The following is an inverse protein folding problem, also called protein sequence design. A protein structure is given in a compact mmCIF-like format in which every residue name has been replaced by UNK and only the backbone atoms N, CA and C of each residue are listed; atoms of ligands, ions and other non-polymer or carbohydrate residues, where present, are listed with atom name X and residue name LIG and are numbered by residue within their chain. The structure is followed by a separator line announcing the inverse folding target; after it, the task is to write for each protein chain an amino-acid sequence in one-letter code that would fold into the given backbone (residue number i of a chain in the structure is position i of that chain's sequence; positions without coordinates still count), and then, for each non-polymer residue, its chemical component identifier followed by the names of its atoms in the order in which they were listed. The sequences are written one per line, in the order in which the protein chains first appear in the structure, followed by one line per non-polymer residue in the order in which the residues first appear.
data_IF_921274313854
#
_entry.id   IF_921274313854
#
_cell.length_a   1.000
_cell.length_b   1.000
_cell.length_c   1.000
_cell.angle_alpha   90.00
_cell.angle_beta   90.00
_cell.angle_gamma   90.00
#
_symmetry.space_group_name_H-M   'P 1'
#
loop_
_entity.id
_entity.type
_entity.pdbx_description
1 polymer ?
#
# COMPACT_ATOMS: atom_id res chain seq x y z
N UNK A 1 42.91 -1.64 20.17
CA UNK A 1 43.76 -3.11 19.32
C UNK A 1 42.46 -4.02 18.74
N UNK A 2 43.10 -3.93 18.08
CA UNK A 2 42.44 -5.78 17.16
C UNK A 2 41.19 -4.98 16.63
N UNK A 3 41.04 -4.62 15.15
CA UNK A 3 40.20 -5.15 14.06
C UNK A 3 41.19 -5.92 12.85
N UNK A 4 40.67 -7.17 13.62
CA UNK A 4 40.81 -8.13 12.36
C UNK A 4 40.19 -8.53 11.30
N UNK A 5 41.44 -8.51 10.30
CA UNK A 5 40.72 -8.79 8.54
C UNK A 5 40.31 -9.83 8.89
N UNK A 6 39.12 -9.61 7.47
CA UNK A 6 37.81 -11.02 7.45
C UNK A 6 37.99 -10.86 5.96
N UNK A 7 39.14 -12.03 5.34
CA UNK A 7 39.52 -12.02 3.97
C UNK A 7 38.13 -13.08 3.39
N UNK A 8 38.18 -12.44 2.40
CA UNK A 8 37.25 -13.19 1.45
C UNK A 8 37.29 -14.54 1.27
N UNK A 9 35.97 -15.19 1.82
CA UNK A 9 35.03 -16.09 1.09
C UNK A 9 34.21 -15.80 0.05
N UNK A 10 34.35 -15.85 -1.23
CA UNK A 10 33.52 -15.99 -2.01
C UNK A 10 32.76 -17.34 -2.30
N UNK A 11 31.65 -17.35 -2.32
CA UNK A 11 30.37 -18.84 -2.22
C UNK A 11 30.52 -19.42 -3.44
N UNK A 12 30.73 -20.64 -3.66
CA UNK A 12 30.95 -21.60 -4.57
C UNK A 12 29.88 -21.78 -6.07
N UNK A 13 29.02 -21.14 -6.14
CA UNK A 13 28.50 -21.05 -7.14
C UNK A 13 27.96 -20.09 -8.23
N UNK A 14 29.09 -18.98 -8.26
CA UNK A 14 29.23 -18.31 -9.94
C UNK A 14 29.60 -19.34 -10.46
N UNK A 15 28.74 -20.00 -10.98
CA UNK A 15 29.18 -20.87 -12.65
C UNK A 15 28.72 -19.26 -13.92
N UNK A 16 30.30 -19.42 -14.24
CA UNK A 16 30.54 -18.18 -15.29
C UNK A 16 29.54 -18.95 -16.74
N UNK A 17 28.60 -17.42 -16.67
CA UNK A 17 27.82 -17.78 -17.90
C UNK A 17 28.44 -17.08 -19.40
N UNK A 18 28.95 -18.46 -20.01
CA UNK A 18 29.92 -18.43 -21.76
C UNK A 18 28.81 -17.18 -22.46
N UNK A 19 29.76 -16.38 -23.11
CA UNK A 19 28.65 -15.30 -23.69
C UNK A 19 28.18 -16.38 -25.18
N UNK A 20 26.87 -16.45 -25.16
CA UNK A 20 26.24 -16.89 -26.64
C UNK A 20 26.19 -16.18 -27.84
N UNK A 21 27.48 -17.36 -28.76
CA UNK A 21 27.79 -16.54 -30.35
C UNK A 21 26.24 -17.10 -30.93
N UNK A 22 25.44 -16.32 -31.37
CA UNK A 22 24.73 -16.16 -32.40
C UNK A 22 25.01 -16.01 -33.76
N UNK A 23 25.07 -16.89 -34.29
CA UNK A 23 25.58 -17.69 -35.69
C UNK A 23 24.60 -16.26 -36.84
N UNK A 24 24.87 -16.20 -38.14
CA UNK A 24 24.45 -15.39 -39.01
C UNK A 24 22.50 -15.86 -39.26
N UNK A 25 22.13 -14.82 -39.98
CA UNK A 25 20.95 -14.75 -40.47
C UNK A 25 21.01 -15.34 -41.85
N UNK A 26 19.59 -16.54 -42.00
CA UNK A 26 19.16 -16.72 -43.31
C UNK A 26 17.78 -15.70 -43.79
N UNK A 27 17.92 -15.70 -45.27
CA UNK A 27 16.79 -14.48 -45.47
C UNK A 27 15.24 -15.12 -45.67
N UNK A 28 14.34 -13.95 -45.48
CA UNK A 28 13.01 -14.09 -45.67
C UNK A 28 12.64 -14.49 -46.94
N UNK A 29 11.55 -15.43 -47.08
CA UNK A 29 10.49 -15.25 -48.96
C UNK A 29 8.74 -15.78 -47.73
N UNK A 30 7.55 -15.59 -48.05
CA UNK A 30 6.90 -15.60 -47.61
C UNK A 30 5.43 -16.87 -47.67
N UNK A 31 4.71 -16.43 -47.04
CA UNK A 31 4.08 -18.33 -46.61
C UNK A 31 2.31 -17.91 -46.82
N UNK A 32 1.58 -18.22 -47.46
CA UNK A 32 0.26 -18.41 -47.24
C UNK A 32 -0.59 -19.60 -46.63
N UNK A 33 -0.88 -19.56 -45.48
CA UNK A 33 -2.56 -19.97 -45.28
C UNK A 33 -3.10 -19.44 -43.90
N UNK A 34 -4.41 -19.11 -44.02
CA UNK A 34 -4.97 -18.31 -43.26
C UNK A 34 -5.57 -19.22 -41.67
N UNK A 35 -5.97 -19.00 -40.72
CA UNK A 35 -6.31 -18.86 -40.04
C UNK A 35 -7.74 -18.57 -39.83
N UNK A 36 -9.18 -18.69 -40.70
CA UNK A 36 -9.97 -18.18 -40.36
C UNK A 36 -10.96 -18.80 -39.17
N UNK A 37 -10.79 -18.56 -37.79
CA UNK A 37 -11.64 -18.54 -36.93
C UNK A 37 -12.73 -17.49 -36.86
N UNK A 38 -13.89 -17.95 -37.75
CA UNK A 38 -15.34 -17.60 -37.52
C UNK A 38 -16.13 -18.58 -37.91
N UNK A 39 -16.69 -19.50 -36.72
CA UNK A 39 -17.90 -20.30 -37.39
C UNK A 39 -18.55 -20.59 -35.83
N UNK A 40 -19.37 -19.97 -35.86
CA UNK A 40 -20.27 -20.33 -34.30
C UNK A 40 -20.94 -21.93 -34.62
N UNK A 41 -19.96 -22.84 -34.58
CA UNK A 41 -20.48 -24.34 -34.84
C UNK A 41 -20.25 -25.17 -33.72
N UNK A 42 -21.42 -25.54 -33.31
CA UNK A 42 -21.08 -26.17 -31.91
C UNK A 42 -21.34 -27.59 -32.46
N UNK A 43 -19.81 -28.43 -32.86
CA UNK A 43 -19.69 -29.73 -32.72
C UNK A 43 -19.55 -30.26 -31.18
N UNK A 44 -20.50 -31.68 -30.90
CA UNK A 44 -20.18 -31.94 -29.41
C UNK A 44 -19.73 -33.66 -29.80
N UNK A 45 -18.51 -33.56 -29.57
CA UNK A 45 -17.58 -34.38 -29.95
C UNK A 45 -15.81 -34.02 -29.37
N UNK A 46 -15.71 -34.64 -27.67
CA UNK A 46 -14.21 -34.19 -27.47
C UNK A 46 -12.84 -34.48 -28.44
N UNK A 47 -12.02 -33.77 -28.46
CA UNK A 47 -10.97 -34.08 -27.86
C UNK A 47 -9.87 -33.00 -27.91
N UNK A 48 -9.09 -32.67 -26.80
CA UNK A 48 -7.72 -32.02 -27.10
C UNK A 48 -8.08 -30.30 -26.83
N UNK A 49 -7.78 -29.76 -26.32
CA UNK A 49 -7.40 -28.61 -25.28
C UNK A 49 -5.73 -28.36 -25.59
N UNK A 50 -5.29 -28.68 -26.68
CA UNK A 50 -3.39 -27.95 -26.87
C UNK A 50 -3.45 -26.60 -27.02
N UNK A 51 -3.31 -25.84 -26.01
CA UNK A 51 -2.31 -24.66 -25.75
C UNK A 51 -1.78 -24.09 -27.54
N UNK A 52 -2.47 -23.40 -27.74
CA UNK A 52 -1.65 -22.40 -28.44
C UNK A 52 -1.02 -21.34 -27.84
N UNK A 53 0.26 -21.35 -27.11
CA UNK A 53 0.82 -20.53 -26.51
C UNK A 53 2.30 -20.91 -27.20
N UNK A 54 2.45 -20.46 -28.36
CA UNK A 54 3.93 -20.52 -29.47
C UNK A 54 4.04 -18.88 -29.31
N UNK A 55 5.21 -18.42 -28.16
CA UNK A 55 6.52 -17.35 -28.91
C UNK A 55 6.55 -18.14 -30.27
N UNK A 56 5.94 -17.00 -31.24
CA UNK A 56 5.91 -17.69 -32.48
C UNK A 56 6.90 -18.52 -33.00
N UNK A 57 6.73 -20.23 -33.08
CA UNK A 57 7.54 -21.51 -33.36
C UNK A 57 7.42 -21.24 -35.05
N UNK A 58 7.79 -21.36 -35.84
CA UNK A 58 7.74 -21.79 -37.24
C UNK A 58 7.79 -23.10 -37.13
N UNK A 59 6.67 -23.73 -37.26
CA UNK A 59 6.66 -25.52 -37.57
C UNK A 59 6.99 -25.52 -38.85
N UNK A 60 8.65 -26.23 -39.15
CA UNK A 60 8.61 -26.68 -40.95
C UNK A 60 7.76 -28.06 -40.90
N UNK A 61 6.76 -28.25 -41.94
CA UNK A 61 6.47 -29.23 -42.46
C UNK A 61 6.73 -28.84 -44.10
N UNK A 62 7.25 -29.95 -44.67
CA UNK A 62 7.14 -30.24 -45.78
C UNK A 62 6.80 -30.49 -46.82
N UNK A 63 6.19 -29.91 -48.18
CA UNK A 63 5.64 -30.24 -49.14
C UNK A 63 4.20 -29.64 -49.06
N UNK A 64 3.76 -28.69 -50.34
CA UNK A 64 4.05 -29.19 -52.01
C UNK A 64 3.39 -27.87 -52.63
N UNK A 65 4.07 -27.93 -53.62
CA UNK A 65 3.97 -26.66 -54.51
C UNK A 65 2.40 -26.32 -55.25
N UNK A 66 1.78 -24.92 -54.89
CA UNK A 66 1.64 -24.07 -55.65
C UNK A 66 0.38 -23.20 -55.36
N UNK A 67 0.77 -21.87 -56.15
CA UNK A 67 0.08 -20.83 -55.32
C UNK A 67 0.86 -19.40 -54.74
N UNK A 68 0.97 -18.87 -55.93
CA UNK A 68 1.42 -17.15 -55.15
C UNK A 68 -0.15 -16.68 -55.15
N UNK A 69 -0.05 -16.25 -53.55
CA UNK A 69 -0.97 -15.67 -52.55
C UNK A 69 0.44 -14.79 -51.97
N UNK A 70 0.32 -13.59 -51.65
CA UNK A 70 1.09 -12.73 -51.29
C UNK A 70 0.29 -12.35 -49.84
N UNK A 71 0.54 -12.43 -48.40
CA UNK A 71 0.40 -12.15 -47.41
C UNK A 71 0.90 -10.83 -47.49
N UNK A 72 -0.58 -9.99 -47.79
CA UNK A 72 -0.33 -8.40 -47.35
C UNK A 72 0.25 -8.11 -46.25
N UNK A 73 1.18 -6.73 -46.37
CA UNK A 73 1.46 -6.53 -44.89
C UNK A 73 0.61 -5.98 -43.63
N UNK A 74 -0.60 -6.35 -44.33
CA UNK A 74 -1.79 -6.37 -43.34
C UNK A 74 -2.17 -7.38 -42.49
N UNK A 75 -1.92 -8.22 -42.60
CA UNK A 75 -2.25 -9.80 -41.94
C UNK A 75 -1.39 -10.47 -40.45
N UNK A 76 -0.57 -9.34 -40.32
CA UNK A 76 -0.12 -9.84 -38.80
C UNK A 76 -1.57 -9.53 -38.04
N UNK A 77 -2.37 -10.94 -37.47
CA UNK A 77 -3.43 -10.64 -37.44
C UNK A 77 -3.25 -10.94 -35.96
N UNK A 78 -3.31 -9.15 -35.18
CA UNK A 78 -3.32 -9.21 -33.77
C UNK A 78 -4.79 -9.57 -33.35
N UNK A 79 -4.90 -10.39 -32.04
CA UNK A 79 -6.00 -10.78 -31.72
C UNK A 79 -6.90 -10.09 -31.32
N UNK A 80 -7.98 -9.96 -31.76
CA UNK A 80 -8.81 -8.88 -31.69
C UNK A 80 -9.09 -7.95 -30.42
N UNK A 81 -9.00 -6.41 -30.96
CA UNK A 81 -8.39 -5.46 -29.50
C UNK A 81 -7.18 -5.27 -29.33
N UNK A 82 -5.81 -5.84 -30.09
CA UNK A 82 -4.43 -5.99 -30.06
C UNK A 82 -3.68 -4.99 -31.26
N UNK A 83 -2.92 -4.03 -30.85
CA UNK A 83 -2.14 -3.60 -31.82
C UNK A 83 -0.87 -2.94 -31.48
N UNK A 84 0.03 -2.34 -32.41
CA UNK A 84 1.16 -2.30 -32.27
C UNK A 84 2.10 -3.53 -32.92
N UNK A 85 3.55 -3.69 -33.16
CA UNK A 85 4.02 -3.77 -33.44
C UNK A 85 4.80 -5.65 -33.50
N UNK A 86 3.75 -5.64 -32.10
CA UNK A 86 4.39 -7.10 -31.37
C UNK A 86 2.71 -7.11 -30.59
N UNK A 87 1.68 -6.50 -31.12
CA UNK A 87 0.25 -7.19 -30.77
C UNK A 87 -0.43 -6.89 -29.35
N UNK A 88 0.80 -6.10 -28.56
CA UNK A 88 0.72 -5.81 -27.17
C UNK A 88 -0.19 -4.67 -26.78
N UNK A 89 0.30 -3.40 -27.28
CA UNK A 89 -0.97 -2.50 -26.88
C UNK A 89 -2.35 -2.75 -27.41
N UNK A 90 -3.50 -2.49 -26.71
CA UNK A 90 -5.26 -2.83 -26.71
C UNK A 90 -5.15 -1.23 -27.91
N UNK A 91 -6.24 -1.44 -28.60
CA UNK A 91 -7.27 -0.51 -29.52
C UNK A 91 -7.69 0.20 -28.43
N UNK A 92 -8.59 1.62 -29.27
CA UNK A 92 -9.07 2.21 -28.69
C UNK A 92 -10.51 1.62 -27.78
N UNK A 93 -11.19 1.69 -26.57
CA UNK A 93 -12.02 0.69 -26.01
C UNK A 93 -11.83 -0.85 -26.00
N UNK A 94 -10.49 -0.82 -25.92
CA UNK A 94 -10.05 -2.20 -25.42
C UNK A 94 -8.98 -1.99 -23.71
N UNK A 95 -8.70 -3.03 -23.40
CA UNK A 95 -7.79 -3.06 -22.27
C UNK A 95 -7.07 -4.34 -21.93
N UNK A 96 -5.53 -4.31 -21.97
CA UNK A 96 -5.12 -4.94 -21.76
C UNK A 96 -5.08 -5.87 -20.06
N UNK A 97 -5.76 -7.05 -20.18
CA UNK A 97 -5.66 -8.11 -18.88
C UNK A 97 -4.44 -8.63 -18.73
N UNK A 98 -3.73 -8.52 -17.99
CA UNK A 98 -2.77 -9.13 -17.03
C UNK A 98 -2.77 -10.90 -17.28
N UNK A 99 -4.04 -11.24 -16.68
CA UNK A 99 -4.62 -12.87 -16.01
C UNK A 99 -4.40 -13.46 -17.14
N UNK A 100 -5.59 -12.74 -18.28
CA UNK A 100 -5.43 -13.20 -19.74
C UNK A 100 -4.73 -13.20 -21.13
N UNK A 101 -3.95 -11.74 -20.73
CA UNK A 101 -2.60 -12.19 -21.66
C UNK A 101 -3.15 -11.27 -22.97
N UNK A 102 -4.59 -10.70 -22.56
CA UNK A 102 -5.28 -10.24 -24.26
C UNK A 102 -5.79 -8.95 -23.61
N UNK A 103 -6.24 -8.48 -24.97
CA UNK A 103 -7.12 -6.86 -24.81
C UNK A 103 -8.50 -7.78 -24.59
N UNK A 104 -9.32 -6.92 -23.82
CA UNK A 104 -10.71 -7.52 -23.23
C UNK A 104 -11.40 -5.88 -23.43
N UNK A 105 -12.62 -6.50 -24.24
CA UNK A 105 -13.50 -5.00 -24.42
C UNK A 105 -14.23 -4.51 -23.09
N UNK A 106 -14.28 -2.93 -23.70
CA UNK A 106 -14.95 -2.14 -22.43
C UNK A 106 -15.96 -2.40 -22.35
N UNK A 107 -16.63 -2.78 -21.91
CA UNK A 107 -18.14 -3.76 -21.44
C UNK A 107 -18.67 -2.32 -20.18
N UNK A 108 -19.34 -1.13 -21.06
CA UNK A 108 -20.66 -0.67 -20.04
C UNK A 108 -19.85 0.17 -18.70
N UNK A 109 -20.80 0.04 -17.72
CA UNK A 109 -21.11 1.53 -16.65
C UNK A 109 -20.06 0.51 -15.58
N UNK A 110 -18.74 0.17 -15.87
CA UNK A 110 -18.11 -0.46 -14.75
C UNK A 110 -17.49 1.16 -13.65
N UNK A 111 -17.04 2.07 -14.59
CA UNK A 111 -16.92 3.35 -14.26
C UNK A 111 -17.49 3.39 -12.80
N UNK A 112 -18.32 3.52 -12.94
CA UNK A 112 -19.63 3.95 -11.54
C UNK A 112 -18.56 3.21 -10.68
N UNK A 113 -18.35 1.53 -10.50
CA UNK A 113 -18.67 1.10 -9.89
C UNK A 113 -17.20 0.89 -8.79
N UNK A 114 -16.27 1.94 -9.73
CA UNK A 114 -14.82 2.02 -9.16
C UNK A 114 -14.51 3.09 -8.16
N UNK A 115 -14.91 4.16 -9.30
CA UNK A 115 -15.43 5.85 -8.53
C UNK A 115 -15.62 5.19 -7.19
N UNK A 116 -16.79 4.76 -6.74
CA UNK A 116 -17.32 4.16 -5.65
C UNK A 116 -16.49 3.09 -4.58
N UNK A 117 -15.55 2.33 -5.25
CA UNK A 117 -14.53 1.25 -4.56
C UNK A 117 -13.40 2.59 -3.98
N UNK A 118 -12.47 3.11 -5.28
CA UNK A 118 -12.15 4.19 -4.46
C UNK A 118 -12.51 5.54 -3.61
N UNK A 119 -13.42 6.37 -3.51
CA UNK A 119 -13.78 6.88 -2.35
C UNK A 119 -14.39 6.46 -1.28
N UNK A 120 -14.43 4.47 -1.71
CA UNK A 120 -15.38 4.26 -0.53
C UNK A 120 -13.39 3.92 0.24
N UNK A 121 -12.11 3.58 -0.35
CA UNK A 121 -10.99 3.12 0.25
C UNK A 121 -10.54 4.90 0.92
N UNK A 122 -10.99 5.77 0.43
CA UNK A 122 -10.71 6.91 0.95
C UNK A 122 -11.09 7.54 1.69
N UNK A 123 -12.59 7.10 1.78
CA UNK A 123 -13.66 7.31 3.37
C UNK A 123 -13.38 6.41 4.36
N UNK A 124 -12.97 5.00 3.96
CA UNK A 124 -12.39 4.45 5.12
C UNK A 124 -11.50 5.33 6.15
N UNK A 125 -10.50 4.98 5.29
CA UNK A 125 -9.48 6.15 5.44
C UNK A 125 -8.99 6.87 6.01
N UNK A 126 -10.40 7.85 5.57
CA UNK A 126 -10.92 9.34 6.63
C UNK A 126 -11.44 9.01 7.48
N UNK A 127 -12.56 7.68 7.65
CA UNK A 127 -13.39 7.23 8.57
C UNK A 127 -12.43 6.71 10.16
N UNK A 128 -11.22 6.06 9.24
CA UNK A 128 -10.25 5.88 10.52
C UNK A 128 -9.41 6.34 11.18
N UNK A 129 -9.12 8.03 9.98
CA UNK A 129 -8.31 9.32 10.82
C UNK A 129 -9.24 10.15 11.96
N UNK A 130 -10.72 10.23 11.15
CA UNK A 130 -11.59 10.74 11.96
C UNK A 130 -11.89 9.95 13.58
N UNK A 131 -11.69 8.65 13.42
CA UNK A 131 -12.48 7.98 15.08
C UNK A 131 -11.04 7.44 15.28
N UNK A 132 -9.80 7.53 15.01
CA UNK A 132 -8.79 7.99 15.96
C UNK A 132 -8.02 9.28 16.36
N UNK A 133 -8.90 9.97 15.82
CA UNK A 133 -8.75 11.55 15.92
C UNK A 133 -9.82 11.94 17.17
N UNK A 134 -10.82 11.27 17.19
CA UNK A 134 -12.21 11.91 18.34
C UNK A 134 -11.70 10.78 19.36
N UNK A 135 -10.84 9.82 19.83
CA UNK A 135 -10.78 8.96 20.58
C UNK A 135 -10.14 9.79 21.51
N UNK A 136 -8.69 10.51 21.52
CA UNK A 136 -8.16 11.18 21.91
C UNK A 136 -8.38 12.60 22.87
N UNK A 137 -9.36 12.94 23.31
CA UNK A 137 -10.40 14.31 22.52
C UNK A 137 -10.09 14.54 24.24
N UNK A 138 -10.55 13.48 25.26
CA UNK A 138 -10.91 13.72 26.57
C UNK A 138 -10.90 12.69 27.91
N UNK A 139 -9.69 12.98 28.87
CA UNK A 139 -9.93 12.33 30.09
C UNK A 139 -10.92 12.89 30.56
N UNK A 140 -11.91 12.77 31.31
CA UNK A 140 -11.85 11.17 31.84
C UNK A 140 -13.43 10.90 32.31
N UNK A 141 -13.71 9.51 32.68
CA UNK A 141 -14.54 8.64 33.37
C UNK A 141 -14.78 7.63 32.84
N UNK A 142 -14.06 6.57 33.38
CA UNK A 142 -14.65 5.07 33.31
C UNK A 142 -15.43 4.53 31.88
N UNK A 143 -15.55 5.47 30.71
CA UNK A 143 -16.51 4.90 29.80
C UNK A 143 -15.73 4.11 28.71
N UNK A 144 -14.77 3.51 28.71
CA UNK A 144 -13.81 2.72 27.66
C UNK A 144 -14.99 1.66 27.06
N UNK A 145 -16.44 1.35 27.50
CA UNK A 145 -16.77 0.64 26.62
C UNK A 145 -17.36 1.28 25.35
N UNK A 146 -17.71 2.03 25.25
CA UNK A 146 -18.23 2.85 23.60
C UNK A 146 -17.33 2.72 22.34
N UNK A 147 -16.22 2.57 22.33
CA UNK A 147 -15.31 2.03 21.47
C UNK A 147 -15.42 0.88 20.44
N UNK A 148 -15.85 -0.13 21.72
CA UNK A 148 -16.30 -1.24 21.69
C UNK A 148 -17.69 -1.34 20.95
N UNK A 149 -18.82 -0.19 20.84
CA UNK A 149 -19.76 0.16 20.36
C UNK A 149 -19.77 0.40 18.92
N UNK A 150 -19.06 0.87 18.55
CA UNK A 150 -18.99 0.95 17.25
C UNK A 150 -18.43 -0.31 16.24
N UNK A 151 -17.50 -0.44 16.99
CA UNK A 151 -16.99 -2.14 16.46
C UNK A 151 -18.38 -3.11 16.32
N UNK A 152 -19.10 -3.06 17.93
CA UNK A 152 -20.23 -4.08 18.09
C UNK A 152 -21.26 -3.67 17.50
N UNK A 153 -21.64 -2.37 16.48
CA UNK A 153 -22.77 -1.96 15.77
C UNK A 153 -22.50 -2.94 14.46
N UNK A 154 -21.08 -2.90 13.93
CA UNK A 154 -20.62 -3.64 13.08
C UNK A 154 -20.59 -5.26 13.29
N UNK A 155 -20.74 -5.53 14.23
CA UNK A 155 -20.75 -6.87 15.19
C UNK A 155 -22.59 -7.41 14.83
N UNK A 156 -23.31 -6.48 15.34
CA UNK A 156 -24.61 -6.61 15.32
C UNK A 156 -25.48 -6.94 13.40
N UNK A 157 -24.75 -6.35 13.08
CA UNK A 157 -25.43 -6.50 11.47
C UNK A 157 -24.32 -7.59 10.92
N UNK A 158 -23.61 -8.64 11.07
CA UNK A 158 -22.79 -9.32 10.24
C UNK A 158 -22.62 -10.52 11.38
N UNK A 159 -23.90 -11.18 11.36
CA UNK A 159 -23.48 -12.53 11.77
C UNK A 159 -22.40 -13.55 11.62
N UNK A 160 -21.84 -13.73 12.48
CA UNK A 160 -20.35 -14.61 12.15
C UNK A 160 -19.00 -13.77 11.96
N UNK A 161 -19.38 -12.26 12.48
CA UNK A 161 -18.31 -11.59 12.58
C UNK A 161 -17.50 -11.82 13.81
N UNK A 162 -18.18 -12.65 14.91
CA UNK A 162 -17.36 -12.96 15.95
C UNK A 162 -16.35 -14.00 15.92
N UNK A 163 -16.90 -14.98 15.10
CA UNK A 163 -15.53 -16.15 14.80
C UNK A 163 -14.33 -15.98 14.28
N UNK A 164 -14.76 -14.89 13.15
CA UNK A 164 -13.42 -14.24 12.68
C UNK A 164 -12.75 -13.56 13.81
N UNK A 165 -12.94 -12.27 14.24
CA UNK A 165 -12.55 -11.28 15.50
C UNK A 165 -11.98 -12.35 16.18
N UNK A 166 -12.41 -13.73 17.28
CA UNK A 166 -11.61 -14.08 17.94
C UNK A 166 -10.55 -15.04 16.83
N UNK A 167 -10.72 -15.84 15.78
CA UNK A 167 -9.42 -16.31 14.83
C UNK A 167 -8.41 -15.44 14.43
N UNK A 168 -8.80 -14.14 14.21
CA UNK A 168 -7.86 -12.81 14.19
C UNK A 168 -7.27 -12.89 15.46
N UNK A 169 -7.91 -12.29 16.41
CA UNK A 169 -6.73 -12.39 17.79
C UNK A 169 -6.06 -13.23 18.04
N UNK A 170 -6.00 -14.33 17.76
CA UNK A 170 -5.33 -16.07 17.62
C UNK A 170 -4.19 -15.87 16.82
N UNK A 171 -3.83 -15.08 15.71
CA UNK A 171 -3.31 -15.05 14.83
C UNK A 171 -2.00 -14.00 14.94
N UNK A 172 -0.94 -14.57 15.30
CA UNK A 172 0.35 -13.95 15.74
C UNK A 172 0.67 -12.42 14.58
N UNK A 173 0.40 -11.25 14.58
CA UNK A 173 0.73 -10.39 13.46
C UNK A 173 2.11 -10.29 13.18
N UNK A 174 3.10 -11.05 13.59
CA UNK A 174 4.67 -11.23 12.50
C UNK A 174 4.30 -12.34 11.73
N UNK A 175 3.56 -13.47 11.87
CA UNK A 175 3.42 -14.57 11.37
C UNK A 175 2.48 -13.90 9.83
N UNK A 176 1.38 -12.96 10.48
CA UNK A 176 0.74 -13.23 9.25
C UNK A 176 1.25 -11.87 8.00
N UNK A 177 2.13 -11.22 8.81
CA UNK A 177 3.07 -9.98 7.49
C UNK A 177 4.30 -11.21 6.79
N UNK A 178 4.67 -12.39 7.71
CA UNK A 178 5.20 -12.85 6.63
C UNK A 178 4.38 -14.05 5.55
N UNK A 179 3.10 -14.36 5.61
CA UNK A 179 2.38 -15.07 4.89
C UNK A 179 2.41 -14.13 3.99
N UNK A 180 1.68 -12.86 4.00
CA UNK A 180 0.88 -11.66 3.51
C UNK A 180 2.66 -11.37 2.14
N UNK A 181 3.68 -11.23 3.03
CA UNK A 181 4.74 -11.22 1.83
C UNK A 181 5.01 -12.22 0.89
N UNK A 182 5.14 -13.28 1.34
CA UNK A 182 5.17 -14.77 0.79
C UNK A 182 4.12 -14.95 -0.47
N UNK A 183 3.21 -14.65 0.12
CA UNK A 183 1.69 -14.43 -1.32
C UNK A 183 2.66 -13.26 -2.52
N UNK A 184 2.74 -11.83 -1.51
CA UNK A 184 2.68 -11.04 -2.83
C UNK A 184 3.96 -11.37 -3.36
N UNK A 185 4.83 -11.90 -2.77
CA UNK A 185 6.41 -12.65 -4.01
C UNK A 185 5.82 -13.85 -5.16
N UNK A 186 4.87 -14.34 -4.62
CA UNK A 186 4.36 -15.39 -5.43
C UNK A 186 3.42 -14.79 -6.50
N UNK A 187 2.51 -14.04 -6.24
CA UNK A 187 2.16 -13.20 -6.94
C UNK A 187 3.00 -12.41 -8.16
N UNK A 188 3.73 -11.71 -7.71
CA UNK A 188 4.83 -11.37 -8.43
C UNK A 188 5.72 -12.37 -9.87
N UNK A 189 5.96 -13.55 -9.24
CA UNK A 189 6.27 -14.65 -10.55
C UNK A 189 5.80 -14.67 -12.04
N UNK A 190 4.51 -14.79 -11.89
CA UNK A 190 3.96 -14.74 -13.51
C UNK A 190 4.18 -13.87 -14.15
N UNK A 191 4.37 -12.60 -13.48
CA UNK A 191 4.97 -11.34 -14.22
C UNK A 191 6.50 -11.71 -14.70
N UNK A 192 7.28 -11.90 -13.74
CA UNK A 192 8.78 -11.88 -13.35
C UNK A 192 9.08 -13.05 -14.88
N UNK A 193 8.33 -13.92 -15.30
CA UNK A 193 8.64 -15.13 -16.27
C UNK A 193 7.96 -15.00 -16.89
N UNK A 194 6.94 -13.73 -17.42
CA UNK A 194 6.08 -13.71 -18.52
C UNK A 194 5.38 -15.26 -18.75
N UNK A 195 5.02 -16.60 -18.05
CA UNK A 195 4.34 -17.30 -18.03
C UNK A 195 3.48 -17.40 -17.75
N UNK A 196 2.20 -18.33 -18.82
CA UNK A 196 1.22 -18.47 -18.30
C UNK A 196 1.40 -19.70 -17.71
N UNK A 197 1.28 -20.18 -16.48
CA UNK A 197 0.91 -21.39 -15.45
C UNK A 197 -0.53 -22.14 -16.25
N UNK A 198 -0.20 -23.64 -15.93
CA UNK A 198 -1.52 -24.16 -16.10
C UNK A 198 -2.56 -24.37 -14.87
N UNK A 199 -3.92 -24.45 -15.02
CA UNK A 199 -4.93 -24.88 -13.97
C UNK A 199 -3.81 -26.09 -13.32
N UNK A 200 -4.49 -26.02 -11.49
CA UNK A 200 -5.05 -25.10 -10.92
C UNK A 200 -4.46 -23.62 -10.64
N UNK A 201 -2.81 -23.79 -10.93
CA UNK A 201 -2.09 -22.61 -10.27
C UNK A 201 -2.73 -21.45 -10.82
N UNK A 202 -3.14 -20.95 -11.99
CA UNK A 202 -3.76 -20.20 -12.36
C UNK A 202 -4.84 -19.58 -12.13
N UNK A 203 -5.60 -20.31 -11.18
CA UNK A 203 -6.85 -20.34 -10.40
C UNK A 203 -6.61 -19.14 -8.98
N UNK A 204 -5.05 -19.89 -8.39
CA UNK A 204 -4.73 -19.71 -7.17
C UNK A 204 -3.90 -18.16 -7.56
N UNK A 205 -3.41 -17.90 -8.21
CA UNK A 205 -3.14 -16.37 -8.98
C UNK A 205 -4.26 -15.25 -9.21
N UNK A 206 -5.16 -16.23 -9.51
CA UNK A 206 -6.51 -15.49 -9.68
C UNK A 206 -6.58 -14.64 -8.22
N UNK A 207 -7.20 -15.78 -7.45
CA UNK A 207 -7.16 -15.11 -5.48
C UNK A 207 -5.86 -14.14 -5.29
N UNK A 208 -4.77 -14.86 -5.37
CA UNK A 208 -4.06 -13.96 -5.07
C UNK A 208 -3.63 -12.34 -5.64
N UNK A 209 -3.95 -12.25 -7.15
CA UNK A 209 -4.20 -10.89 -7.20
C UNK A 209 -5.16 -10.36 -6.96
N UNK A 210 -6.15 -10.39 -5.75
CA UNK A 210 -7.11 -10.00 -5.04
C UNK A 210 -6.00 -9.34 -3.75
N UNK A 211 -4.87 -10.02 -3.18
CA UNK A 211 -3.67 -9.80 -2.58
C UNK A 211 -3.44 -8.16 -2.56
N UNK A 212 -2.94 -8.47 -3.84
CA UNK A 212 -2.34 -7.48 -4.16
C UNK A 212 -3.22 -6.25 -4.92
N UNK A 213 -2.74 -5.49 -3.72
CA UNK A 213 -4.14 -4.49 -3.46
C UNK A 213 -3.35 -3.02 -4.30
N UNK A 214 -3.70 -3.67 -5.92
CA UNK A 214 -3.32 -2.39 -6.76
C UNK A 214 -4.77 -1.70 -6.60
N UNK A 215 -4.34 -0.64 -5.90
CA UNK A 215 -5.22 0.73 -5.50
C UNK A 215 -5.66 1.29 -6.98
N UNK A 216 -5.23 0.87 -8.16
CA UNK A 216 -5.23 1.22 -9.48
C UNK A 216 -5.26 -0.12 -10.59
N UNK A 217 -6.49 -1.08 -9.99
CA UNK A 217 -6.98 -1.85 -10.57
C UNK A 217 -8.35 -0.51 -11.74
N UNK A 218 -8.30 0.52 -10.44
CA UNK A 218 -8.63 1.75 -11.45
C UNK A 218 -7.86 2.00 -13.19
N UNK A 219 -6.56 1.67 -13.36
CA UNK A 219 -6.65 1.36 -15.18
C UNK A 219 -7.74 0.76 -15.62
N UNK A 220 -8.48 -0.65 -15.27
CA UNK A 220 -9.16 -1.12 -15.95
C UNK A 220 -10.71 -0.43 -15.79
N UNK A 221 -10.45 0.48 -15.50
CA UNK A 221 -11.97 1.23 -14.84
C UNK A 221 -11.76 2.60 -15.66
N UNK A 222 -10.83 3.61 -15.67
CA UNK A 222 -10.50 4.88 -16.09
C UNK A 222 -9.70 4.48 -17.60
N UNK A 223 -9.39 3.90 -17.71
CA UNK A 223 -8.81 3.75 -18.91
C UNK A 223 -9.71 3.05 -20.33
N UNK A 224 -11.22 2.88 -20.02
CA UNK A 224 -12.52 2.95 -20.73
C UNK A 224 -12.93 4.38 -20.52
N UNK A 225 -12.77 5.10 -19.50
CA UNK A 225 -13.58 6.79 -19.40
C UNK A 225 -12.95 7.38 -20.73
N UNK A 226 -11.53 7.57 -21.01
CA UNK A 226 -10.83 8.35 -21.64
C UNK A 226 -9.39 8.24 -22.23
N UNK A 227 -9.32 7.33 -23.50
CA UNK A 227 -7.91 6.42 -23.76
C UNK A 227 -6.98 7.24 -24.19
N UNK A 228 -7.16 8.74 -24.45
CA UNK A 228 -6.08 9.57 -25.05
C UNK A 228 -5.54 10.35 -23.91
N UNK A 229 -6.04 10.47 -22.42
CA UNK A 229 -5.18 10.92 -21.24
C UNK A 229 -4.42 10.12 -20.40
N UNK A 230 -5.00 8.82 -20.53
CA UNK A 230 -4.15 7.58 -19.80
C UNK A 230 -2.99 6.79 -20.93
N UNK A 231 -2.15 7.78 -20.91
CA UNK A 231 -0.74 6.90 -21.31
C UNK A 231 -0.06 5.75 -20.18
N UNK A 232 -0.06 5.01 -20.48
CA UNK A 232 0.97 3.82 -19.16
C UNK A 232 1.99 4.63 -18.66
N UNK A 233 2.15 5.70 -19.11
CA UNK A 233 3.63 6.50 -17.74
C UNK A 233 2.69 7.18 -17.32
N UNK A 234 1.63 8.39 -17.28
CA UNK A 234 0.45 9.02 -16.51
C UNK A 234 0.22 7.50 -15.05
N UNK A 235 -0.43 6.55 -15.71
CA UNK A 235 -0.78 5.71 -14.83
C UNK A 235 0.46 5.39 -13.72
N UNK A 236 1.81 5.32 -14.51
CA UNK A 236 2.81 5.03 -13.59
C UNK A 236 3.01 5.55 -11.93
N UNK A 237 2.91 7.14 -13.06
CA UNK A 237 3.17 8.61 -11.95
C UNK A 237 2.01 8.57 -11.00
N UNK A 238 0.99 8.31 -11.44
CA UNK A 238 -0.31 8.28 -10.69
C UNK A 238 -0.19 7.53 -9.32
N UNK A 239 0.10 6.21 -9.89
CA UNK A 239 0.17 5.31 -9.13
C UNK A 239 1.26 5.09 -7.88
N UNK A 240 2.54 6.01 -8.20
CA UNK A 240 3.68 6.27 -7.48
C UNK A 240 3.21 7.71 -6.44
N UNK A 241 2.33 8.24 -6.67
CA UNK A 241 2.23 9.62 -6.40
C UNK A 241 1.46 9.26 -5.39
N UNK A 242 0.26 8.54 -5.01
CA UNK A 242 -0.50 7.67 -4.24
C UNK A 242 0.01 7.55 -3.09
N UNK A 243 0.51 6.76 -2.77
CA UNK A 243 1.12 6.44 -1.51
C UNK A 243 2.14 7.79 -0.70
N UNK A 244 2.91 8.29 -1.42
CA UNK A 244 3.78 9.67 -1.84
C UNK A 244 2.62 10.50 -1.03
N UNK A 245 1.76 10.53 -1.28
CA UNK A 245 0.05 11.72 -0.55
C UNK A 245 0.14 10.99 0.48
N UNK A 246 -0.81 9.69 0.69
CA UNK A 246 -1.34 9.36 2.02
C UNK A 246 -0.22 9.20 2.88
N UNK A 247 1.30 8.83 2.74
CA UNK A 247 2.08 8.85 3.65
C UNK A 247 2.71 10.32 4.13
N UNK A 248 2.84 11.18 3.76
CA UNK A 248 2.60 12.22 3.96
C UNK A 248 1.65 13.15 4.60
N UNK A 249 0.38 12.81 4.38
CA UNK A 249 -1.25 12.74 5.32
C UNK A 249 -0.60 12.31 6.37
N UNK A 250 -0.24 11.13 6.83
CA UNK A 250 0.13 10.15 8.10
C UNK A 250 1.05 10.79 8.37
N UNK A 251 2.16 11.57 8.16
CA UNK A 251 2.70 12.32 9.04
C UNK A 251 2.38 13.74 9.37
N UNK A 252 1.41 14.39 8.73
CA UNK A 252 0.94 15.89 8.99
C UNK A 252 0.14 15.59 9.81
N UNK A 253 -0.83 14.25 9.71
CA UNK A 253 -2.14 14.04 10.77
C UNK A 253 -1.08 13.92 12.34
N UNK A 254 -0.17 13.29 12.16
CA UNK A 254 1.22 12.84 13.42
C UNK A 254 1.48 14.26 13.75
N UNK A 255 2.21 15.58 12.95
CA UNK A 255 2.56 16.59 13.69
C UNK A 255 1.21 17.24 13.78
N UNK A 256 0.38 17.27 13.49
CA UNK A 256 -1.27 17.81 14.15
C UNK A 256 -1.34 17.67 15.51
N UNK A 257 -1.35 15.87 15.68
CA UNK A 257 -1.68 15.63 16.76
C UNK A 257 -0.63 16.00 18.15
N UNK A 258 0.78 15.79 17.62
CA UNK A 258 2.33 15.79 18.82
C UNK A 258 1.87 17.49 18.79
N UNK A 259 1.73 18.78 17.77
CA UNK A 259 1.43 19.74 18.56
C UNK A 259 0.36 20.25 19.16
N UNK A 260 -0.83 18.93 19.32
CA UNK A 260 -2.15 19.53 19.94
C UNK A 260 -1.45 19.09 21.33
N UNK A 261 -0.90 17.69 21.27
CA UNK A 261 -0.28 17.42 22.95
C UNK A 261 0.20 18.30 23.41
N UNK A 262 1.28 18.82 22.86
CA UNK A 262 2.20 20.11 23.38
C UNK A 262 1.27 21.42 24.34
N UNK A 263 0.20 21.59 23.46
CA UNK A 263 -0.59 22.59 23.95
C UNK A 263 -1.12 22.16 24.93
N UNK A 264 -1.56 21.25 25.08
CA UNK A 264 -2.10 20.90 26.24
C UNK A 264 -1.15 20.60 28.02
N UNK A 265 -0.19 20.21 27.42
CA UNK A 265 1.14 20.33 28.66
C UNK A 265 1.85 21.78 28.83
N UNK A 266 1.68 22.46 28.14
CA UNK A 266 2.06 24.40 28.44
C UNK A 266 1.00 24.80 29.48
N UNK A 267 -1.18 24.03 28.95
CA UNK A 267 -1.91 24.98 29.70
C UNK A 267 -1.53 24.33 30.90
N UNK A 268 -1.62 22.86 31.35
CA UNK A 268 -1.41 22.52 32.44
C UNK A 268 -0.50 22.90 33.31
N UNK A 269 0.82 23.36 32.58
CA UNK A 269 1.77 23.81 33.95
C UNK A 269 1.54 25.22 34.07
N UNK A 270 0.96 25.64 32.77
CA UNK A 270 0.45 27.37 33.40
C UNK A 270 -0.58 27.34 34.26
N UNK A 271 -1.55 26.75 34.31
CA UNK A 271 -2.76 26.46 35.62
C UNK A 271 -2.30 26.06 36.39
N UNK A 272 -1.27 24.74 37.02
CA UNK A 272 -0.26 24.53 38.41
C UNK A 272 0.51 25.42 38.58
N UNK A 273 1.06 26.78 38.32
CA UNK A 273 1.85 27.76 38.64
C UNK A 273 0.55 28.69 38.75
N UNK A 274 -0.16 28.69 38.07
CA UNK A 274 -0.97 30.02 38.48
C UNK A 274 -1.88 29.42 39.79
N UNK A 275 -2.35 28.18 40.04
CA UNK A 275 -2.73 27.60 41.38
C UNK A 275 -1.71 27.65 42.55
N UNK A 276 -0.46 27.33 42.52
CA UNK A 276 0.50 27.69 43.09
C UNK A 276 0.90 29.21 43.69
N UNK A 277 0.56 29.99 42.55
CA UNK A 277 0.77 31.35 43.27
C UNK A 277 -0.87 31.77 43.77
N UNK A 278 -1.67 31.32 43.64
CA UNK A 278 -2.84 31.53 44.37
C UNK A 278 -2.80 31.25 46.45
N UNK A 279 -2.40 29.60 46.27
CA UNK A 279 -2.02 29.10 47.38
C UNK A 279 -0.87 30.21 48.50
N UNK A 280 0.14 30.87 47.44
CA UNK A 280 1.10 31.35 47.97
C UNK A 280 0.70 32.58 48.53
N UNK A 281 -0.37 33.43 48.26
CA UNK A 281 -0.91 34.49 48.65
C UNK A 281 -1.87 34.29 49.54
N UNK A 282 -3.09 33.52 50.00
CA UNK A 282 -3.30 33.25 50.26
C UNK A 282 -3.02 32.93 52.05
N UNK A 283 -1.73 32.07 51.67
CA UNK A 283 -1.33 32.00 53.41
C UNK A 283 -0.41 33.15 53.48
N UNK A 284 0.00 34.07 53.01
CA UNK A 284 0.10 35.48 53.74
C UNK A 284 -0.69 36.45 54.60
N UNK A 285 -1.90 36.28 54.07
CA UNK A 285 -3.06 37.08 54.41
C UNK A 285 -3.41 36.44 56.07
N UNK A 286 -3.30 35.03 56.11
CA UNK A 286 -3.93 34.41 57.69
C UNK A 286 -3.11 34.71 58.50
N UNK A 287 -1.55 35.10 58.09
CA UNK A 287 -0.57 35.43 59.39
C UNK A 287 -0.51 36.45 59.95
N UNK A 288 -0.79 37.29 58.96
CA UNK A 288 -0.82 39.18 59.64
C UNK A 288 -2.56 38.98 60.73
N UNK A 289 -3.32 38.03 60.62
CA UNK A 289 -4.64 38.49 61.01
C UNK A 289 -4.98 38.03 62.80
N UNK A 290 -3.41 37.05 62.85
CA UNK A 290 -3.31 36.37 63.98
C UNK A 290 -2.43 37.16 64.76
N UNK A 291 -1.86 38.69 65.04
CA UNK A 291 -1.02 39.27 65.63
C UNK A 291 -1.83 40.49 66.49
N UNK A 292 -3.27 40.64 66.53
CA UNK A 292 -4.07 41.36 67.40
C UNK A 292 -4.73 40.31 68.35
N UNK A 293 -4.70 39.50 68.58
CA UNK A 293 -5.70 38.93 70.00
C UNK A 293 -4.34 38.43 71.73
N UNK A 294 -4.11 39.61 71.77
CA UNK A 294 -4.00 39.56 73.48
C UNK A 294 -4.70 40.08 74.43
N UNK A 295 -5.72 39.87 75.10
CA UNK A 295 -5.29 39.28 76.66
C UNK A 295 -6.95 38.79 76.33
N UNK A 296 -6.96 37.44 77.62
CA UNK A 296 -7.76 37.14 78.63
C UNK A 296 -7.61 35.77 78.98
N UNK A 297 -7.33 35.36 80.28
CA UNK A 297 -7.57 34.25 80.93
C UNK A 297 -8.55 33.68 80.85
N UNK A 298 -8.04 32.01 80.86
CA UNK A 298 -8.87 31.02 81.25
C UNK A 298 -8.31 29.80 81.16
N UNK A 299 -8.27 29.35 82.71
CA UNK A 299 -7.90 27.66 82.58
C UNK A 299 -8.90 26.74 83.28
N UNK A 300 -8.87 25.34 83.24
CA UNK A 300 -9.16 24.72 82.29
C UNK A 300 -10.35 23.44 83.45
N UNK A 301 -10.66 22.47 82.73
CA UNK A 301 -10.39 21.00 83.40
C UNK A 301 -10.49 20.12 82.09
N UNK A 302 -9.02 19.29 82.32
CA UNK A 302 -9.50 17.86 82.10
C UNK A 302 -10.58 16.98 81.28
N UNK A 303 -10.30 16.24 80.01
CA UNK A 303 -11.16 14.82 80.06
C UNK A 303 -10.78 14.88 78.89
N UNK A 304 -10.06 13.66 78.63
CA UNK A 304 -9.73 12.17 77.64
C UNK A 304 -10.16 12.55 76.10
N UNK A 305 -9.19 11.86 75.46
CA UNK A 305 -9.50 11.44 73.89
C UNK A 305 -8.16 12.41 72.77
N UNK A 306 -7.02 11.39 73.14
CA UNK A 306 -5.78 11.24 72.49
C UNK A 306 -6.40 11.09 71.25
N UNK A 307 -6.99 11.35 70.42
CA UNK A 307 -7.19 10.60 69.14
C UNK A 307 -6.13 11.36 68.14
N UNK A 308 -4.80 10.26 67.91
CA UNK A 308 -3.70 10.52 67.34
C UNK A 308 -3.78 10.87 66.36
N UNK A 309 -4.16 12.23 65.33
CA UNK A 309 -4.20 13.01 63.97
C UNK A 309 -2.75 12.94 63.42
N UNK A 310 -2.03 12.19 63.73
CA UNK A 310 -1.28 11.40 62.15
C UNK A 310 -1.44 12.45 60.86
N UNK A 311 -1.70 13.63 61.18
CA UNK A 311 -1.39 14.18 59.50
C UNK A 311 -0.39 13.35 59.10
N UNK A 312 -0.47 12.50 58.16
CA UNK A 312 0.80 12.40 57.00
C UNK A 312 1.05 13.07 56.19
N UNK A 313 1.57 14.15 56.42
CA UNK A 313 2.15 14.95 55.40
C UNK A 313 2.49 13.80 54.37
N UNK A 314 1.98 13.55 53.28
CA UNK A 314 2.19 12.85 52.14
C UNK A 314 3.30 13.97 51.36
N UNK A 315 4.51 13.21 51.06
CA UNK A 315 5.56 14.08 50.03
C UNK A 315 4.86 14.39 48.64
N UNK A 316 4.53 15.91 48.88
CA UNK A 316 4.31 16.38 47.98
C UNK A 316 5.34 16.02 46.90
N UNK A 317 6.45 16.04 46.56
CA UNK A 317 7.32 15.70 45.94
C UNK A 317 7.28 14.41 44.77
N UNK A 318 5.77 13.51 45.60
CA UNK A 318 5.62 11.74 44.82
C UNK A 318 4.61 12.64 43.55
N UNK A 319 4.06 13.81 43.70
CA UNK A 319 3.19 13.50 42.65
C UNK A 319 3.72 14.29 41.09
N UNK A 320 4.49 14.99 41.13
CA UNK A 320 5.22 16.07 40.38
C UNK A 320 6.05 14.64 38.93
N UNK A 321 6.24 13.48 39.30
CA UNK A 321 7.20 12.83 38.17
C UNK A 321 6.02 11.78 37.71
N UNK A 322 4.94 11.60 38.40
CA UNK A 322 3.65 11.24 38.25
C UNK A 322 3.38 11.49 36.72
N UNK A 323 3.17 12.75 36.15
CA UNK A 323 2.74 13.35 35.07
C UNK A 323 3.39 13.26 33.88
N UNK A 324 5.18 13.99 34.33
CA UNK A 324 6.15 13.31 33.43
C UNK A 324 5.90 11.98 32.44
N UNK A 325 6.22 11.26 33.27
CA UNK A 325 5.80 9.49 33.01
C UNK A 325 4.37 9.35 32.34
N UNK A 326 3.33 9.98 32.57
CA UNK A 326 1.77 10.15 31.49
C UNK A 326 2.18 10.46 30.12
N UNK A 327 2.99 11.94 30.35
CA UNK A 327 3.05 12.35 29.03
C UNK A 327 4.00 12.12 28.43
N UNK A 328 5.06 11.40 28.43
CA UNK A 328 5.88 10.48 28.46
C UNK A 328 5.68 8.91 27.33
N UNK A 329 4.53 8.82 27.68
CA UNK A 329 3.95 7.45 27.45
C UNK A 329 2.89 7.40 26.61
N UNK A 330 1.82 8.68 26.54
CA UNK A 330 1.07 9.31 25.68
C UNK A 330 2.13 9.65 24.02
N UNK A 331 2.84 10.42 24.39
CA UNK A 331 3.80 10.61 22.60
C UNK A 331 4.20 9.63 22.01
N UNK A 332 4.80 8.77 23.10
CA UNK A 332 4.82 7.01 22.27
C UNK A 332 3.96 6.47 21.76
N UNK A 333 2.79 6.30 22.69
CA UNK A 333 1.28 5.85 21.93
C UNK A 333 1.34 6.49 20.42
N UNK A 334 0.98 7.44 20.52
CA UNK A 334 1.08 8.39 19.37
C UNK A 334 1.81 8.32 18.29
N UNK A 335 3.45 8.40 18.90
CA UNK A 335 4.57 7.66 17.52
C UNK A 335 4.10 6.59 16.98
N UNK A 336 4.17 5.24 17.92
CA UNK A 336 3.70 4.17 17.78
C UNK A 336 2.28 3.45 16.66
N UNK A 337 1.87 4.44 16.89
CA UNK A 337 0.39 4.58 15.48
C UNK A 337 0.79 4.66 14.90
N UNK A 338 1.34 5.50 14.84
CA UNK A 338 1.26 6.59 13.56
C UNK A 338 2.55 5.78 12.37
N UNK A 339 3.80 5.28 13.35
CA UNK A 339 4.43 4.74 12.25
C UNK A 339 4.11 3.12 11.83
N UNK A 340 3.22 2.61 12.97
CA UNK A 340 2.58 1.36 12.45
C UNK A 340 1.55 1.49 11.09
N UNK A 341 1.25 2.65 11.26
CA UNK A 341 0.53 3.01 9.60
C UNK A 341 1.27 3.33 9.15
N UNK A 342 2.61 3.88 8.76
CA UNK A 342 3.32 4.25 7.99
C UNK A 342 4.19 3.08 7.43
N UNK A 343 4.72 2.13 8.51
CA UNK A 343 5.47 0.85 7.72
C UNK A 343 3.93 0.33 7.52
N UNK A 344 2.65 -0.23 7.83
CA UNK A 344 1.92 -1.15 7.34
C UNK A 344 1.07 -0.36 5.78
N UNK A 345 1.42 1.14 5.20
CA UNK A 345 0.60 1.75 4.02
C UNK A 345 2.26 1.48 3.09
N UNK A 346 3.31 1.98 3.71
CA UNK A 346 4.43 1.29 2.72
C UNK A 346 4.82 0.39 2.30
N UNK A 347 4.83 -0.76 3.38
CA UNK A 347 4.65 -2.50 3.36
C UNK A 347 3.38 -3.05 2.05
N UNK A 348 2.26 -2.27 2.46
CA UNK A 348 1.21 -2.61 1.18
C UNK A 348 1.43 -2.43 -0.10
N UNK A 349 1.92 -0.99 -0.22
CA UNK A 349 1.76 -0.67 -1.24
C UNK A 349 3.20 -0.26 -2.08
N UNK A 350 4.21 -0.28 -1.58
CA UNK A 350 5.57 -0.32 -2.15
C UNK A 350 5.94 -2.01 -3.13
N UNK A 351 5.64 -3.12 -3.07
CA UNK A 351 5.92 -3.97 -3.80
C UNK A 351 5.15 -3.71 -5.22
N UNK A 352 3.85 -3.65 -5.27
CA UNK A 352 2.87 -3.46 -6.53
C UNK A 352 3.22 -2.32 -7.13
N UNK A 353 4.09 -1.06 -6.72
CA UNK A 353 4.16 0.22 -7.26
C UNK A 353 6.26 -0.07 -7.92
N UNK A 354 6.72 -0.17 -6.84
CA UNK A 354 8.31 -0.70 -7.68
C UNK A 354 7.89 -1.81 -9.05
N UNK A 355 7.02 -2.48 -8.88
CA UNK A 355 7.03 -3.50 -9.80
C UNK A 355 6.79 -2.83 -10.86
N UNK A 356 5.82 -1.64 -10.85
CA UNK A 356 5.05 -1.04 -12.23
C UNK A 356 5.96 -0.28 -12.41
N UNK A 357 6.49 1.07 -11.77
CA UNK A 357 7.83 1.68 -12.12
C UNK A 357 9.25 0.31 -12.95
N UNK A 358 9.90 -0.58 -12.41
CA UNK A 358 10.68 -1.34 -13.31
C UNK A 358 10.14 -1.63 -14.32
N UNK A 359 8.65 -1.87 -14.62
CA UNK A 359 7.53 -2.26 -15.97
C UNK A 359 7.71 -1.61 -16.45
N UNK A 360 8.14 -0.15 -16.19
CA UNK A 360 7.84 1.15 -16.86
C UNK A 360 9.51 1.71 -17.51
N UNK A 361 10.23 0.78 -17.01
CA UNK A 361 11.79 0.75 -17.62
C UNK A 361 12.49 -0.52 -19.03
N UNK A 362 11.52 -1.41 -18.55
CA UNK A 362 12.15 -2.71 -19.73
C UNK A 362 11.72 -2.42 -21.19
N UNK A 363 12.96 -1.89 -21.59
CA UNK A 363 12.59 -1.62 -23.72
C UNK A 363 12.88 -2.63 -24.41
N UNK A 364 12.26 -2.89 -25.14
CA UNK A 364 12.96 -4.14 -26.24
C UNK A 364 12.79 -3.09 -27.66
N UNK A 365 13.89 -3.73 -28.45
CA UNK A 365 14.54 -3.46 -29.48
C UNK A 365 13.54 -4.12 -30.74
N UNK A 366 13.37 -3.75 -31.42
CA UNK A 366 12.56 -4.05 -32.39
C UNK A 366 12.73 -3.29 -34.33
N UNK A 367 13.23 -4.05 -34.77
CA UNK A 367 13.81 -3.25 -36.27
C UNK A 367 14.68 -2.29 -35.96
N UNK A 368 15.71 -2.18 -34.67
CA UNK A 368 16.84 -1.20 -34.80
C UNK A 368 16.46 -0.04 -33.67
N UNK A 369 15.20 -0.03 -33.35
CA UNK A 369 14.35 1.17 -32.34
C UNK A 369 14.55 0.19 -31.31
N UNK A 370 14.21 1.17 -30.21
CA UNK A 370 13.57 0.47 -29.07
C UNK A 370 12.54 1.51 -28.26
N UNK A 371 11.56 0.43 -27.98
CA UNK A 371 10.27 0.33 -27.52
C UNK A 371 9.84 -0.17 -26.09
N UNK A 372 9.30 0.74 -25.09
CA UNK A 372 8.67 0.03 -23.84
C UNK A 372 7.60 -1.09 -24.37
N UNK A 373 8.14 -2.09 -23.57
CA UNK A 373 7.87 -3.52 -23.39
C UNK A 373 6.04 -3.52 -23.04
N UNK A 374 6.35 -2.86 -21.83
CA UNK A 374 5.10 -2.52 -21.51
C UNK A 374 3.96 -1.43 -22.41
N UNK A 375 4.20 -1.25 -23.39
CA UNK A 375 3.46 -0.08 -24.24
C UNK A 375 4.41 0.40 -25.23
N UNK A 376 3.97 -0.75 -26.84
CA UNK A 376 5.09 -0.82 -27.67
C UNK A 376 4.54 1.23 -28.39
N UNK A 377 3.51 1.48 -27.95
CA UNK A 377 3.72 3.24 -28.58
C UNK A 377 4.16 3.86 -28.29
N UNK A 378 5.17 3.39 -27.36
CA UNK A 378 6.06 4.28 -26.61
C UNK A 378 7.66 4.57 -26.99
N UNK A 379 8.35 4.86 -27.36
CA UNK A 379 9.63 4.67 -28.15
C UNK A 379 10.46 5.23 -26.86
N UNK A 380 11.66 4.29 -26.33
CA UNK A 380 12.66 4.72 -25.77
C UNK A 380 13.85 5.40 -26.20
N UNK A 381 14.10 5.14 -27.48
CA UNK A 381 15.93 5.85 -27.63
C UNK A 381 15.31 7.54 -27.84
N UNK A 382 14.56 8.17 -28.39
CA UNK A 382 14.66 9.42 -28.78
C UNK A 382 13.20 10.34 -28.43
N UNK A 383 12.38 10.11 -27.08
CA UNK A 383 11.48 10.35 -26.56
C UNK A 383 11.42 11.47 -25.65
N UNK A 384 11.42 12.90 -25.88
CA UNK A 384 11.50 13.76 -24.61
C UNK A 384 10.76 13.34 -23.18
N UNK A 385 9.86 12.85 -23.65
CA UNK A 385 8.57 12.24 -22.51
C UNK A 385 9.26 10.89 -21.67
N UNK A 386 9.37 10.28 -22.49
CA UNK A 386 10.12 9.08 -21.68
C UNK A 386 11.59 9.52 -20.88
N UNK A 387 12.37 10.55 -21.64
CA UNK A 387 13.37 10.33 -20.78
C UNK A 387 13.06 11.41 -19.26
N UNK A 388 12.10 12.26 -19.69
CA UNK A 388 11.28 12.79 -18.57
C UNK A 388 10.98 12.15 -17.62
N UNK A 389 9.97 10.76 -17.64
CA UNK A 389 9.36 9.72 -17.09
C UNK A 389 10.59 8.57 -16.64
N UNK A 390 11.55 8.70 -16.75
CA UNK A 390 12.57 7.99 -16.32
C UNK A 390 13.69 8.86 -15.01
N UNK A 391 13.61 10.21 -15.74
CA UNK A 391 14.20 10.92 -14.38
C UNK A 391 12.90 10.72 -13.44
N UNK A 392 11.69 11.49 -13.33
CA UNK A 392 10.90 11.20 -12.07
C UNK A 392 10.60 9.97 -11.65
N UNK A 393 10.72 8.97 -12.36
CA UNK A 393 10.57 7.60 -12.08
C UNK A 393 11.53 6.96 -10.89
N UNK A 394 13.02 7.38 -11.75
CA UNK A 394 14.16 6.99 -10.67
C UNK A 394 13.87 8.33 -9.36
N UNK A 395 13.27 9.56 -8.98
CA UNK A 395 13.43 10.24 -8.18
C UNK A 395 12.62 9.84 -7.28
N UNK A 396 11.09 9.22 -7.69
CA UNK A 396 10.48 8.19 -6.92
C UNK A 396 11.16 6.81 -6.48
N UNK A 397 11.49 6.08 -7.15
CA UNK A 397 12.31 5.07 -6.75
C UNK A 397 13.37 5.63 -5.14
N UNK A 398 13.85 6.69 -5.23
CA UNK A 398 14.66 7.18 -4.20
C UNK A 398 14.03 7.98 -2.91
N UNK A 399 12.66 8.22 -2.92
CA UNK A 399 11.45 8.06 -2.04
C UNK A 399 11.21 7.32 -1.03
#
# INVERSE_FOLDING_TARGET
GEWGEMDSLAPPWMVALAPVRLRPTCPCRPLQDTCTGDSDEFTPEGSVYSSCWSRGLISHSTASERADVGCGDSDIQCQRGSSGVLCGTCVSGYLFSNYRMRCIECQGPTAIASIVVVLGVLAVVAVYFLVNWSSDGGRGSKGTHCLAGYWCSVKECLPGADMLCGAWAHIDRGKLKVVFSTLQIISSVTWTLSVVFPEPFQTLLRVFSILQIDFLSARYVLGCANVSWFTYLTHVLISSFLPVALTALCWLVYLVRFVAAGRRTMESEAFALKSSLYDASLGTEMVERKSTAVDSDEQPPLGGGQEYHKRQQLPKDVELGADEANVQAYRNNIFSQHMTCFLLLTYIVLPPITRLQFRGLDCVEVEGEWYLRADTSVRCSNSTTYQTFVLVDALLIVV
#
